data_IF_103428750944
#
_entry.id   IF_103428750944
#
_cell.length_a   1.000
_cell.length_b   1.000
_cell.length_c   1.000
_cell.angle_alpha   90.00
_cell.angle_beta   90.00
_cell.angle_gamma   90.00
#
_symmetry.space_group_name_H-M   'P 1'
#
loop_
_entity.id
_entity.type
_entity.pdbx_description
1 polymer ?
#
# COMPACT_ATOMS: atom_id res chain seq x y z
N UNK A 1 10.18 22.16 4.10
CA UNK A 1 10.60 23.93 4.95
C UNK A 1 9.73 23.05 6.58
N UNK A 2 9.53 21.49 6.99
CA UNK A 2 9.53 21.35 8.68
C UNK A 2 8.25 21.04 8.21
N UNK A 3 7.21 21.70 7.61
CA UNK A 3 6.12 21.38 8.29
C UNK A 3 5.57 19.79 8.24
N UNK A 4 4.27 19.53 8.90
CA UNK A 4 3.63 17.95 8.86
C UNK A 4 2.52 18.16 8.03
N UNK A 5 2.31 17.56 6.88
CA UNK A 5 1.17 17.45 5.98
C UNK A 5 0.31 16.23 6.17
N UNK A 6 -0.86 16.32 6.32
CA UNK A 6 -2.15 15.08 7.18
C UNK A 6 -3.11 15.33 5.11
N UNK A 7 -3.18 13.96 4.51
CA UNK A 7 -3.88 14.05 3.78
C UNK A 7 -5.23 13.07 4.10
N UNK A 8 -6.35 13.77 4.29
CA UNK A 8 -7.35 12.95 4.78
C UNK A 8 -8.25 12.09 3.50
N UNK A 9 -8.45 10.77 3.46
CA UNK A 9 -9.20 10.14 2.02
C UNK A 9 -10.43 10.67 2.51
N UNK A 10 -11.42 11.29 1.51
CA UNK A 10 -12.44 11.19 1.39
C UNK A 10 -13.38 9.62 1.16
N UNK A 11 -14.40 10.00 0.50
CA UNK A 11 -15.40 8.52 0.40
C UNK A 11 -16.34 8.94 -0.83
N UNK A 12 -15.87 9.07 -2.26
CA UNK A 12 -16.31 9.30 -3.71
C UNK A 12 -17.15 10.89 -3.23
N UNK A 13 -18.31 11.05 -3.92
CA UNK A 13 -18.52 12.41 -3.83
C UNK A 13 -19.59 13.01 -2.57
N UNK A 14 -19.49 12.03 -1.68
CA UNK A 14 -20.58 12.25 -0.36
C UNK A 14 -20.32 12.60 1.03
N UNK A 15 -18.32 12.30 0.68
CA UNK A 15 -17.61 12.75 1.76
C UNK A 15 -16.64 13.08 1.37
N UNK A 16 -16.36 14.50 1.53
CA UNK A 16 -14.89 14.60 0.79
C UNK A 16 -13.70 14.76 1.92
N UNK A 17 -13.12 14.68 1.22
CA UNK A 17 -11.15 14.81 1.66
C UNK A 17 -10.81 16.04 2.20
N UNK A 18 -9.53 16.02 2.65
CA UNK A 18 -8.87 16.66 3.26
C UNK A 18 -7.73 16.79 3.06
N UNK A 19 -7.08 18.04 3.04
CA UNK A 19 -5.65 18.26 3.04
C UNK A 19 -5.25 19.25 4.37
N UNK A 20 -4.49 18.83 5.24
CA UNK A 20 -3.96 20.03 6.15
C UNK A 20 -2.66 20.31 6.35
N UNK A 21 -2.30 21.25 6.61
CA UNK A 21 -0.85 21.30 7.10
C UNK A 21 -0.92 22.01 8.74
N UNK A 22 0.63 21.64 9.36
CA UNK A 22 0.75 21.89 10.24
C UNK A 22 1.40 23.89 10.39
N UNK A 23 0.46 24.12 11.43
CA UNK A 23 0.81 26.30 11.53
C UNK A 23 1.96 26.68 11.44
N UNK A 24 2.91 25.23 12.37
CA UNK A 24 4.20 25.63 12.55
C UNK A 24 4.79 24.08 11.71
N UNK A 25 6.53 25.09 11.75
CA UNK A 25 7.54 23.48 11.48
C UNK A 25 7.39 22.57 12.55
N UNK A 26 7.66 21.01 12.30
CA UNK A 26 7.77 19.81 13.18
C UNK A 26 6.67 19.96 14.27
N UNK A 27 5.64 20.55 14.39
CA UNK A 27 4.47 20.72 15.26
C UNK A 27 3.21 19.86 14.43
N UNK A 28 2.44 19.15 15.57
CA UNK A 28 1.39 18.39 15.62
C UNK A 28 0.32 19.20 16.40
N UNK A 29 0.77 20.65 17.33
CA UNK A 29 -0.28 20.77 18.11
C UNK A 29 -1.48 21.78 16.96
N UNK A 30 -1.10 22.02 16.05
CA UNK A 30 -2.91 23.09 15.10
C UNK A 30 -1.88 22.61 13.90
N UNK A 31 -3.21 22.83 12.90
CA UNK A 31 -3.06 22.29 11.53
C UNK A 31 -4.06 23.85 11.08
N UNK A 32 -4.07 24.10 9.42
CA UNK A 32 -4.71 24.88 8.50
C UNK A 32 -5.60 24.14 7.72
N UNK A 33 -6.57 24.18 6.92
CA UNK A 33 -7.06 23.31 6.18
C UNK A 33 -6.67 24.03 5.25
N UNK A 34 -6.14 23.49 3.97
CA UNK A 34 -5.96 23.78 2.86
C UNK A 34 -7.01 23.89 1.75
N UNK A 35 -7.32 22.21 1.31
CA UNK A 35 -8.78 22.34 0.70
C UNK A 35 -9.12 21.05 0.89
N UNK A 36 -10.66 21.01 0.62
CA UNK A 36 -11.74 20.40 0.91
C UNK A 36 -12.11 19.63 -0.44
N UNK A 37 -12.08 18.25 -1.04
CA UNK A 37 -12.10 17.65 -2.13
C UNK A 37 -12.90 16.60 -2.53
N UNK A 38 -12.93 16.35 -3.68
CA UNK A 38 -12.97 14.75 -4.38
C UNK A 38 -11.91 14.16 -4.14
N UNK A 39 -10.85 13.71 -3.11
CA UNK A 39 -9.70 12.54 -3.19
C UNK A 39 -10.04 11.85 -2.19
N UNK A 40 -9.78 10.21 -2.84
CA UNK A 40 -9.98 8.95 -1.71
C UNK A 40 -8.84 8.26 -2.02
N UNK A 41 -8.12 7.56 -1.20
CA UNK A 41 -6.66 6.80 -0.74
C UNK A 41 -5.72 7.59 -1.42
N UNK A 42 -5.37 8.82 -0.87
CA UNK A 42 -4.33 9.96 -1.46
C UNK A 42 -2.94 8.87 -1.08
N UNK A 43 -2.09 9.45 -1.98
CA UNK A 43 -0.95 8.89 -1.85
C UNK A 43 -0.16 10.22 -2.36
N UNK A 44 0.43 11.09 -1.27
CA UNK A 44 1.02 12.30 -2.05
C UNK A 44 2.47 11.84 -1.73
N UNK A 45 3.36 12.16 -2.38
CA UNK A 45 4.74 12.52 -2.37
C UNK A 45 5.61 13.35 -2.76
N UNK A 46 6.14 13.86 -1.91
CA UNK A 46 7.33 15.13 -1.95
C UNK A 46 8.64 14.80 -2.17
N UNK A 47 8.58 15.59 -3.45
CA UNK A 47 10.18 15.80 -3.82
C UNK A 47 11.08 17.32 -3.86
N UNK A 48 12.24 16.77 -3.20
CA UNK A 48 12.80 18.20 -2.81
C UNK A 48 13.02 18.94 -3.83
N UNK A 49 12.44 19.89 -3.93
CA UNK A 49 12.90 21.14 -5.31
C UNK A 49 11.43 21.41 -6.37
N UNK A 50 10.91 19.84 -6.04
CA UNK A 50 10.02 19.74 -7.43
C UNK A 50 8.58 19.84 -6.73
N UNK A 51 8.73 19.71 -5.84
CA UNK A 51 6.90 19.58 -4.63
C UNK A 51 6.31 18.53 -4.27
N UNK A 52 5.03 18.54 -4.27
CA UNK A 52 3.82 17.03 -4.21
C UNK A 52 3.75 16.83 -5.86
N UNK A 53 3.56 15.61 -5.88
CA UNK A 53 2.56 14.43 -6.65
C UNK A 53 1.79 13.82 -5.79
N UNK A 54 0.67 13.98 -6.29
CA UNK A 54 -0.18 13.37 -5.55
C UNK A 54 -1.43 12.51 -6.37
N UNK A 55 -1.05 11.34 -6.16
CA UNK A 55 -2.18 10.56 -6.80
C UNK A 55 -2.88 9.83 -6.24
N UNK A 56 -4.57 9.84 -6.45
CA UNK A 56 -5.56 9.46 -5.98
C UNK A 56 -6.67 8.86 -6.55
N UNK A 57 -8.08 8.74 -6.47
CA UNK A 57 -8.85 8.12 -6.24
C UNK A 57 -10.46 9.19 -6.72
N UNK A 58 -10.93 9.11 -7.75
CA UNK A 58 -12.12 9.48 -8.09
C UNK A 58 -13.37 8.49 -8.30
N UNK A 59 -14.46 9.20 -8.31
CA UNK A 59 -15.81 7.71 -8.64
C UNK A 59 -16.67 8.76 -10.03
N UNK A 60 -16.20 8.43 -10.90
CA UNK A 60 -16.33 8.79 -11.88
C UNK A 60 -17.16 8.14 -12.79
N UNK A 61 -16.57 6.77 -13.44
CA UNK A 61 -17.54 5.85 -14.02
C UNK A 61 -16.62 4.62 -13.68
N UNK A 62 -16.96 4.31 -12.20
CA UNK A 62 -15.98 3.86 -11.05
C UNK A 62 -15.08 4.19 -10.11
N UNK A 63 -13.81 3.51 -9.73
CA UNK A 63 -12.66 3.78 -9.29
C UNK A 63 -11.68 4.42 -10.16
N UNK A 64 -11.72 5.25 -11.25
CA UNK A 64 -11.09 5.98 -11.75
C UNK A 64 -9.37 6.63 -11.00
N UNK A 65 -8.11 6.18 -11.73
CA UNK A 65 -7.33 6.71 -11.30
C UNK A 65 -7.03 8.42 -11.53
N UNK A 66 -6.09 9.43 -10.91
CA UNK A 66 -5.89 10.37 -11.29
C UNK A 66 -4.43 11.17 -10.22
N UNK A 67 -3.50 11.96 -10.48
CA UNK A 67 -2.91 12.69 -10.36
C UNK A 67 -3.49 14.41 -10.53
N UNK A 68 -2.46 15.06 -9.50
CA UNK A 68 -2.50 16.18 -9.55
C UNK A 68 -0.92 16.85 -8.93
N UNK A 69 -0.25 17.93 -9.00
CA UNK A 69 0.56 18.58 -8.23
C UNK A 69 0.36 19.78 -8.00
N UNK A 70 1.60 20.09 -7.03
CA UNK A 70 1.64 21.36 -6.45
C UNK A 70 2.79 21.23 -5.81
N UNK A 71 3.63 22.65 -6.44
CA UNK A 71 5.26 23.14 -5.97
C UNK A 71 5.16 23.00 -4.64
N UNK A 72 4.32 23.66 -3.31
CA UNK A 72 4.46 24.05 -2.32
C UNK A 72 2.92 23.65 -1.60
N UNK A 73 2.51 22.70 -1.90
CA UNK A 73 0.96 21.76 -1.85
C UNK A 73 -0.14 22.89 -1.11
N UNK A 74 -0.01 24.22 -1.59
CA UNK A 74 -1.36 25.15 -1.82
C UNK A 74 -1.82 25.23 -2.74
N UNK A 75 -1.20 25.47 -4.22
CA UNK A 75 -2.14 25.72 -4.99
C UNK A 75 -1.73 24.33 -5.70
N UNK A 76 -3.04 23.69 -6.30
CA UNK A 76 -3.05 22.11 -7.08
C UNK A 76 -3.65 22.48 -8.57
N UNK A 77 -2.45 22.13 -9.17
CA UNK A 77 -3.21 21.87 -10.55
C UNK A 77 -4.42 20.96 -10.86
N UNK A 78 -5.13 21.21 -11.82
CA UNK A 78 -5.89 20.78 -12.11
C UNK A 78 -6.15 18.86 -12.34
N UNK A 79 -7.25 18.30 -11.61
CA UNK A 79 -6.55 16.79 -11.83
C UNK A 79 -6.95 16.41 -13.09
N UNK A 80 -5.71 15.25 -13.55
CA UNK A 80 -5.48 14.60 -14.71
C UNK A 80 -6.09 12.80 -14.53
N UNK A 81 -6.79 12.84 -15.11
CA UNK A 81 -6.76 11.20 -14.94
C UNK A 81 -5.78 10.15 -15.64
N UNK A 82 -5.35 9.02 -14.87
CA UNK A 82 -4.23 8.13 -15.19
C UNK A 82 -5.08 6.66 -15.80
N UNK A 83 -5.86 6.28 -15.59
CA UNK A 83 -6.53 4.96 -15.83
C UNK A 83 -8.47 5.36 -15.83
N UNK A 84 -9.14 4.73 -16.54
CA UNK A 84 -10.43 4.47 -16.44
C UNK A 84 -10.92 3.38 -17.19
N UNK A 85 -10.71 2.19 -17.08
CA UNK A 85 -10.66 0.99 -17.35
C UNK A 85 -11.98 0.10 -16.07
N UNK A 86 -13.24 0.65 -15.69
CA UNK A 86 -14.01 -0.02 -15.06
C UNK A 86 -13.90 0.24 -13.38
N UNK A 87 -12.25 0.04 -12.82
CA UNK A 87 -12.05 1.09 -11.54
C UNK A 87 -10.98 0.43 -10.96
N UNK A 88 -10.01 0.67 -9.81
CA UNK A 88 -8.59 0.56 -9.46
C UNK A 88 -8.91 0.83 -8.32
N UNK A 89 -7.96 0.27 -7.81
CA UNK A 89 -7.43 -0.03 -6.30
C UNK A 89 -5.62 0.55 -6.99
N UNK A 90 -4.59 1.48 -6.49
CA UNK A 90 -2.97 1.61 -6.48
C UNK A 90 -2.02 1.77 -5.60
N UNK A 91 -0.87 1.42 -5.41
CA UNK A 91 -0.07 1.64 -4.52
C UNK A 91 0.61 2.27 -5.26
N UNK A 92 1.62 3.20 -5.32
CA UNK A 92 2.72 4.14 -5.39
C UNK A 92 3.96 4.15 -4.80
N UNK A 93 4.93 4.71 -5.26
CA UNK A 93 6.16 4.68 -4.56
C UNK A 93 7.65 5.56 -5.24
N UNK A 94 8.24 6.44 -4.55
CA UNK A 94 8.80 7.24 -5.32
C UNK A 94 9.94 6.18 -5.45
N UNK A 95 11.23 6.27 -6.77
CA UNK A 95 12.43 5.79 -7.01
C UNK A 95 13.26 7.32 -6.69
N UNK A 96 13.96 7.61 -5.11
CA UNK A 96 14.63 8.62 -4.84
C UNK A 96 13.87 9.97 -5.54
N UNK A 97 14.65 11.13 -5.88
CA UNK A 97 13.94 12.18 -6.74
C UNK A 97 14.25 11.90 -8.46
N UNK A 98 14.52 10.58 -8.50
CA UNK A 98 14.54 10.40 -10.16
C UNK A 98 13.47 9.89 -11.39
N UNK A 99 11.71 9.23 -10.04
CA UNK A 99 10.52 8.95 -11.14
C UNK A 99 9.80 8.70 -9.77
N UNK A 100 8.41 8.25 -9.97
CA UNK A 100 6.87 7.93 -9.31
C UNK A 100 6.65 6.89 -9.91
N UNK A 101 6.57 5.74 -9.33
CA UNK A 101 5.77 4.46 -10.10
C UNK A 101 4.71 4.13 -9.46
N UNK A 102 3.33 3.84 -9.81
CA UNK A 102 2.30 3.26 -9.53
C UNK A 102 1.92 2.07 -10.22
N UNK A 103 1.42 0.94 -9.41
CA UNK A 103 0.91 -0.32 -9.78
C UNK A 103 -1.00 -0.67 -9.61
N UNK A 104 -1.06 -1.02 -10.20
CA UNK A 104 -2.87 -0.96 -10.06
C UNK A 104 -3.31 -2.49 -10.72
N UNK A 105 -4.43 -2.53 -9.97
CA UNK A 105 -5.25 -3.41 -10.79
C UNK A 105 -6.58 -3.18 -11.24
N UNK A 106 -7.17 -4.27 -11.97
CA UNK A 106 -8.40 -3.76 -12.24
C UNK A 106 -10.14 -4.03 -11.69
N UNK A 107 -10.87 -3.58 -12.04
CA UNK A 107 -12.36 -3.78 -11.67
C UNK A 107 -13.75 -4.15 -12.73
N UNK A 108 -13.26 -5.21 -13.67
CA UNK A 108 -14.02 -5.26 -14.57
C UNK A 108 -15.47 -4.72 -14.27
N UNK A 109 -16.27 -4.00 -15.04
CA UNK A 109 -17.07 -3.17 -15.22
C UNK A 109 -17.53 -2.77 -14.02
N UNK A 110 -16.64 -2.15 -13.01
CA UNK A 110 -16.37 -1.44 -12.03
C UNK A 110 -16.97 -2.41 -10.71
N UNK A 111 -16.89 -3.59 -10.82
CA UNK A 111 -17.38 -4.39 -9.83
C UNK A 111 -16.28 -4.60 -8.62
N UNK A 112 -16.26 -4.32 -7.89
CA UNK A 112 -15.09 -4.35 -5.89
C UNK A 112 -14.84 -5.47 -6.15
N UNK A 113 -15.86 -6.54 -6.52
CA UNK A 113 -15.20 -8.20 -6.05
C UNK A 113 -14.50 -8.92 -7.44
N UNK A 114 -14.35 -7.84 -8.12
CA UNK A 114 -13.97 -9.18 -9.51
C UNK A 114 -12.19 -8.68 -9.46
N UNK A 115 -11.43 -7.99 -8.76
CA UNK A 115 -10.42 -7.04 -8.87
C UNK A 115 -9.30 -8.07 -9.47
N UNK A 116 -8.90 -8.20 -10.87
CA UNK A 116 -8.15 -8.95 -11.40
C UNK A 116 -7.17 -8.07 -12.37
N UNK A 117 -6.05 -8.24 -12.68
CA UNK A 117 -5.05 -7.75 -13.79
C UNK A 117 -4.54 -7.08 -12.94
N UNK A 118 -2.48 -7.41 -13.31
CA UNK A 118 -1.40 -6.39 -12.84
C UNK A 118 -1.02 -5.19 -13.93
N UNK A 119 -1.57 -4.17 -12.98
CA UNK A 119 -0.36 -2.55 -14.33
C UNK A 119 0.45 -2.13 -13.70
N UNK A 120 1.91 -1.11 -13.93
CA UNK A 120 2.37 -0.45 -13.59
C UNK A 120 2.45 0.13 -14.84
N UNK A 121 2.81 1.47 -14.33
CA UNK A 121 3.39 2.50 -14.89
C UNK A 121 3.95 3.54 -14.20
N UNK A 122 5.30 4.65 -14.60
CA UNK A 122 5.82 5.46 -13.87
C UNK A 122 5.97 6.51 -14.40
N UNK A 123 6.55 7.83 -13.91
CA UNK A 123 6.53 9.43 -14.67
C UNK A 123 7.99 10.07 -14.01
N UNK A 124 9.33 9.59 -14.75
CA UNK A 124 10.25 10.19 -14.54
C UNK A 124 10.44 11.85 -14.32
N UNK A 125 9.52 12.44 -15.06
CA UNK A 125 9.06 13.93 -15.07
C UNK A 125 8.31 14.56 -14.67
N UNK A 126 7.34 13.73 -13.37
CA UNK A 126 7.42 14.49 -12.00
C UNK A 126 5.39 14.67 -12.50
N UNK A 127 4.85 13.58 -13.79
CA UNK A 127 3.66 13.61 -14.31
C UNK A 127 3.47 14.15 -15.12
N UNK A 128 4.35 14.68 -15.97
CA UNK A 128 4.08 15.43 -17.42
C UNK A 128 4.24 14.56 -18.39
N UNK A 129 4.51 13.11 -18.52
CA UNK A 129 4.55 12.01 -19.46
C UNK A 129 4.51 10.57 -18.35
N UNK A 130 3.85 10.20 -18.97
CA UNK A 130 3.68 8.68 -17.92
C UNK A 130 4.30 7.39 -18.91
N UNK A 131 5.42 6.71 -18.62
CA UNK A 131 6.10 4.97 -18.91
C UNK A 131 5.82 3.70 -18.41
N UNK A 132 5.25 2.70 -19.35
CA UNK A 132 5.40 1.08 -18.70
C UNK A 132 7.02 1.02 -18.07
N UNK A 133 6.98 0.01 -17.66
CA UNK A 133 8.28 -0.54 -17.40
C UNK A 133 9.28 -0.41 -18.38
N UNK A 134 9.43 -0.27 -19.73
CA UNK A 134 10.12 -0.50 -21.06
C UNK A 134 10.60 1.21 -21.31
N UNK A 135 9.92 1.96 -20.50
CA UNK A 135 10.55 3.06 -20.86
C UNK A 135 9.68 3.87 -22.20
N UNK A 136 8.77 3.10 -22.86
CA UNK A 136 7.61 3.17 -23.73
C UNK A 136 6.81 4.05 -23.47
N UNK A 137 6.08 5.40 -23.47
CA UNK A 137 5.34 6.39 -23.23
C UNK A 137 3.93 6.32 -23.53
N UNK A 138 3.35 6.15 -22.53
CA UNK A 138 1.95 5.64 -22.80
C UNK A 138 1.03 7.42 -22.44
N UNK A 139 -0.28 6.94 -23.48
CA UNK A 139 -1.50 8.02 -23.59
C UNK A 139 -2.55 7.55 -22.50
N UNK A 140 -2.37 8.70 -22.12
CA UNK A 140 -3.59 9.13 -20.71
C UNK A 140 -4.66 9.38 -21.18
N UNK A 141 -5.75 9.14 -20.39
CA UNK A 141 -6.23 8.01 -19.58
C UNK A 141 -5.66 6.69 -20.28
N UNK A 142 -5.50 5.38 -19.66
CA UNK A 142 -5.52 4.48 -20.00
C UNK A 142 -6.92 4.01 -19.66
N UNK A 143 -7.65 3.22 -20.94
CA UNK A 143 -9.13 3.18 -21.00
C UNK A 143 -9.11 1.62 -21.77
N UNK A 144 -8.14 1.26 -22.59
CA UNK A 144 -7.98 -0.29 -22.78
C UNK A 144 -7.34 -1.56 -21.95
N UNK A 145 -7.76 -2.61 -21.45
CA UNK A 145 -7.44 -3.45 -20.50
C UNK A 145 -5.93 -4.15 -20.80
N UNK A 146 -6.14 -4.07 -22.47
CA UNK A 146 -5.01 -4.82 -23.23
C UNK A 146 -3.86 -3.84 -23.45
N UNK A 147 -3.39 -3.34 -22.57
CA UNK A 147 -2.38 -1.82 -22.80
C UNK A 147 -0.98 -1.84 -22.62
N UNK A 148 0.25 -1.22 -23.16
CA UNK A 148 1.85 -1.53 -22.91
C UNK A 148 2.05 -1.67 -21.17
N UNK A 149 1.08 -0.99 -20.45
CA UNK A 149 1.07 -1.39 -18.73
C UNK A 149 0.74 -2.14 -18.55
N UNK A 150 0.12 -3.39 -19.09
CA UNK A 150 -0.02 -4.55 -18.20
C UNK A 150 0.75 -5.23 -18.25
N UNK A 151 1.17 -6.19 -16.82
CA UNK A 151 2.15 -6.46 -15.93
C UNK A 151 2.02 -8.20 -16.39
N UNK A 152 0.04 -8.60 -16.21
CA UNK A 152 -0.06 -9.53 -15.84
C UNK A 152 -1.67 -9.87 -16.18
N UNK A 153 -1.84 -10.59 -17.22
CA UNK A 153 -3.49 -10.80 -17.30
C UNK A 153 -4.12 -12.11 -16.32
N UNK A 154 -3.81 -11.54 -15.14
CA UNK A 154 -4.62 -12.49 -14.11
C UNK A 154 -6.27 -12.76 -14.32
N UNK A 155 -6.67 -12.15 -15.29
CA UNK A 155 -8.22 -11.96 -15.21
C UNK A 155 -8.48 -13.35 -16.66
N UNK A 156 -7.68 -13.53 -17.65
CA UNK A 156 -7.40 -14.86 -18.32
C UNK A 156 -7.49 -16.24 -18.01
N UNK A 157 -6.42 -16.15 -16.66
CA UNK A 157 -6.39 -17.09 -15.80
C UNK A 157 -7.26 -17.44 -14.16
N UNK A 158 -8.32 -16.45 -14.24
CA UNK A 158 -9.46 -16.73 -13.31
C UNK A 158 -9.10 -16.13 -12.33
N UNK A 159 -8.00 -15.81 -11.66
CA UNK A 159 -7.18 -15.33 -10.54
C UNK A 159 -7.96 -13.65 -10.54
N UNK A 160 -8.22 -13.36 -9.10
CA UNK A 160 -8.43 -12.32 -8.44
C UNK A 160 -7.04 -11.62 -8.03
N UNK A 161 -6.87 -10.35 -7.92
CA UNK A 161 -5.86 -9.48 -7.50
C UNK A 161 -5.89 -8.49 -6.19
N UNK A 162 -5.11 -8.55 -5.36
CA UNK A 162 -5.31 -7.45 -4.34
C UNK A 162 -3.61 -6.34 -3.82
N UNK A 163 -3.73 -5.82 -4.21
CA UNK A 163 -1.93 -5.05 -4.01
C UNK A 163 -2.44 -4.98 -2.45
N UNK A 164 -0.77 -4.90 -2.37
CA UNK A 164 0.01 -4.81 -0.84
C UNK A 164 0.63 -3.60 -1.09
N UNK A 165 1.57 -3.74 -1.72
CA UNK A 165 2.65 -2.74 -1.98
C UNK A 165 3.25 -2.81 -3.30
N UNK A 166 4.63 -1.38 -3.80
CA UNK A 166 5.17 -1.36 -4.33
C UNK A 166 6.39 -0.69 -4.12
N UNK A 167 7.40 -1.32 -4.58
CA UNK A 167 8.69 -0.97 -3.64
C UNK A 167 10.09 -0.71 -4.87
N UNK A 168 10.99 -0.71 -5.01
CA UNK A 168 11.80 -0.53 -6.06
C UNK A 168 13.48 -1.21 -5.60
N UNK A 169 13.58 -2.11 -6.31
CA UNK A 169 15.17 -2.79 -6.24
C UNK A 169 16.17 -1.20 -6.06
N UNK A 170 17.77 -1.82 -6.29
CA UNK A 170 18.94 -0.76 -6.06
C UNK A 170 19.04 -0.25 -7.56
N UNK A 171 18.55 -0.59 -8.52
CA UNK A 171 18.51 -0.36 -10.10
C UNK A 171 17.18 0.91 -10.26
N UNK A 172 16.29 0.54 -9.63
CA UNK A 172 15.10 1.29 -10.06
C UNK A 172 13.87 0.49 -10.42
N UNK A 173 14.40 -1.21 -10.76
CA UNK A 173 13.22 -1.91 -11.33
C UNK A 173 11.91 -2.28 -10.30
N UNK A 174 10.71 -2.09 -10.18
CA UNK A 174 10.04 -1.93 -9.95
C UNK A 174 9.53 -3.62 -9.02
N UNK A 175 8.80 -3.87 -7.68
CA UNK A 175 8.84 -4.79 -7.09
C UNK A 175 7.34 -4.79 -6.50
N UNK A 176 6.77 -4.98 -6.87
CA UNK A 176 4.54 -5.36 -6.43
C UNK A 176 4.61 -6.16 -6.11
N UNK A 177 4.26 -6.50 -4.36
CA UNK A 177 3.47 -7.57 -3.35
C UNK A 177 2.27 -7.72 -3.51
N UNK A 178 1.40 -8.39 -3.93
CA UNK A 178 0.58 -8.66 -4.29
C UNK A 178 -0.17 -9.80 -3.24
N UNK A 179 -1.64 -10.35 -3.07
CA UNK A 179 -2.36 -11.06 -3.13
C UNK A 179 -3.27 -11.71 -4.06
N UNK A 180 -3.14 -13.01 -4.30
CA UNK A 180 -3.72 -13.50 -6.01
C UNK A 180 -4.82 -14.39 -4.80
N UNK A 181 -5.97 -14.76 -5.49
CA UNK A 181 -7.00 -15.78 -5.05
C UNK A 181 -7.73 -16.43 -6.00
N UNK A 182 -8.90 -17.38 -5.94
CA UNK A 182 -9.86 -17.72 -6.29
C UNK A 182 -11.37 -17.10 -6.41
N UNK A 183 -11.31 -16.29 -5.19
CA UNK A 183 -12.82 -15.83 -4.78
C UNK A 183 -12.53 -14.67 -4.00
N UNK A 184 -13.36 -14.13 -4.24
CA UNK A 184 -13.39 -12.71 -3.73
C UNK A 184 -14.17 -12.79 -2.30
N UNK A 185 -15.36 -13.64 -1.97
CA UNK A 185 -15.59 -13.29 -0.79
C UNK A 185 -14.17 -14.29 0.45
N UNK A 186 -14.93 -13.59 1.76
CA UNK A 186 -14.31 -14.61 2.80
C UNK A 186 -14.03 -15.89 2.77
N UNK A 187 -13.10 -16.69 3.11
CA UNK A 187 -13.04 -18.50 3.14
C UNK A 187 -14.29 -18.60 3.33
N UNK A 188 -14.19 -19.77 3.24
CA UNK A 188 -12.79 -21.04 2.83
C UNK A 188 -12.96 -21.15 1.34
N UNK A 189 -13.94 -20.61 0.65
CA UNK A 189 -13.94 -21.07 -0.74
C UNK A 189 -12.65 -20.06 -1.80
N UNK A 190 -11.98 -18.75 -1.37
CA UNK A 190 -11.12 -18.40 -2.45
C UNK A 190 -9.51 -19.11 -1.90
N UNK A 191 -9.65 -20.14 -1.07
CA UNK A 191 -7.67 -20.45 -1.07
C UNK A 191 -7.21 -20.99 -2.19
N UNK A 192 -5.97 -21.56 -2.88
CA UNK A 192 -5.17 -20.80 -1.96
C UNK A 192 -4.98 -18.86 -1.98
N UNK A 193 -5.10 -18.44 -0.79
CA UNK A 193 -4.92 -17.10 -1.06
C UNK A 193 -3.05 -16.75 -0.98
N UNK A 194 -2.43 -16.68 -2.19
CA UNK A 194 -1.15 -16.28 -2.15
C UNK A 194 -0.30 -15.56 -2.40
N UNK A 195 0.32 -14.96 -1.35
CA UNK A 195 1.61 -13.60 -1.70
C UNK A 195 2.16 -13.75 -2.33
N UNK A 196 2.47 -13.45 -3.02
CA UNK A 196 3.11 -12.81 -4.46
C UNK A 196 4.20 -11.81 -4.49
N UNK A 197 5.71 -12.00 -5.15
CA UNK A 197 5.94 -10.90 -5.68
C UNK A 197 6.05 -10.82 -6.78
N UNK A 198 5.65 -9.74 -7.63
CA UNK A 198 6.21 -9.47 -9.42
C UNK A 198 7.29 -8.69 -9.62
N UNK A 199 8.42 -9.18 -9.97
CA UNK A 199 9.71 -8.47 -9.24
C UNK A 199 10.07 -7.70 -11.38
N UNK A 200 10.00 -6.71 -11.83
CA UNK A 200 11.16 -6.54 -13.18
C UNK A 200 12.67 -6.59 -12.82
N UNK A 201 13.25 -7.91 -13.31
CA UNK A 201 14.33 -8.30 -13.95
C UNK A 201 14.94 -8.73 -14.96
N UNK A 202 16.25 -8.36 -15.57
CA UNK A 202 16.73 -9.24 -16.60
C UNK A 202 15.67 -8.69 -18.16
N UNK A 203 14.88 -7.86 -18.00
CA UNK A 203 14.25 -7.75 -19.20
C UNK A 203 12.86 -8.03 -19.23
N UNK A 204 11.84 -8.74 -18.10
CA UNK A 204 11.00 -9.84 -18.10
C UNK A 204 10.26 -9.50 -16.27
N UNK A 205 8.95 -9.38 -16.77
CA UNK A 205 9.09 -9.86 -15.17
C UNK A 205 8.34 -11.37 -14.57
N UNK A 206 9.50 -11.32 -13.24
CA UNK A 206 9.33 -12.41 -12.53
C UNK A 206 8.30 -12.31 -11.63
N UNK A 207 7.86 -14.13 -11.12
CA UNK A 207 7.12 -14.28 -9.96
C UNK A 207 7.10 -15.26 -9.03
N UNK A 208 7.19 -14.55 -8.28
CA UNK A 208 7.71 -15.37 -7.48
C UNK A 208 6.71 -15.98 -5.76
N UNK A 209 6.33 -16.98 -5.44
CA UNK A 209 5.28 -17.16 -3.52
C UNK A 209 6.23 -16.95 -2.72
N UNK A 210 6.11 -16.47 -1.91
CA UNK A 210 5.88 -15.69 -0.75
C UNK A 210 5.47 -16.92 0.49
N UNK A 211 3.91 -16.76 0.50
CA UNK A 211 3.58 -17.73 1.39
C UNK A 211 1.70 -17.56 0.70
N UNK A 212 1.03 -18.40 2.00
CA UNK A 212 0.14 -18.19 1.51
C UNK A 212 -0.89 -17.56 3.12
N UNK A 213 -2.35 -17.04 3.23
CA UNK A 213 -3.11 -16.75 4.30
C UNK A 213 -4.19 -16.75 4.36
N UNK A 214 -4.67 -16.14 5.15
CA UNK A 214 -6.24 -16.62 5.18
C UNK A 214 -7.39 -15.78 4.84
N UNK A 215 -6.93 -14.60 4.32
CA UNK A 215 -8.13 -13.47 3.61
C UNK A 215 -7.76 -13.16 2.53
N UNK A 216 -8.07 -12.19 1.43
CA UNK A 216 -7.31 -11.83 0.36
C UNK A 216 -7.28 -10.14 0.81
N UNK A 217 -7.62 -9.18 2.33
CA UNK A 217 -7.00 -8.03 2.59
C UNK A 217 -5.96 -8.65 3.63
N UNK A 218 -5.21 -9.46 3.81
CA UNK A 218 -4.00 -9.61 5.07
C UNK A 218 -2.92 -8.35 4.31
N UNK A 219 -2.78 -7.36 4.99
CA UNK A 219 -2.12 -6.46 4.20
C UNK A 219 -0.71 -6.56 5.46
N UNK A 220 0.43 -6.25 4.44
CA UNK A 220 1.55 -5.94 4.95
C UNK A 220 2.35 -5.13 3.89
N UNK A 221 3.69 -4.41 4.29
CA UNK A 221 4.53 -4.32 3.34
C UNK A 221 6.20 -4.55 3.28
N UNK A 222 6.83 -4.03 2.29
CA UNK A 222 7.63 -5.04 1.72
C UNK A 222 9.17 -3.75 1.97
N UNK A 223 10.04 -4.64 2.68
CA UNK A 223 11.42 -3.77 3.03
C UNK A 223 12.05 -3.98 1.39
N UNK A 224 13.08 -3.05 1.21
CA UNK A 224 14.09 -3.95 0.10
C UNK A 224 15.41 -2.75 0.63
N UNK A 225 16.31 -4.01 1.10
CA UNK A 225 17.37 -3.46 2.37
C UNK A 225 18.57 -3.92 1.24
N UNK A 226 19.72 -3.52 1.60
CA UNK A 226 21.41 -3.63 0.72
C UNK A 226 21.19 -5.85 0.96
N UNK A 227 20.99 -6.12 0.00
CA UNK A 227 20.82 -7.85 0.14
C UNK A 227 19.86 -8.64 0.98
N UNK A 228 18.94 -7.70 1.17
CA UNK A 228 18.38 -8.50 2.29
C UNK A 228 16.74 -7.78 1.82
N UNK A 229 15.66 -8.74 1.61
CA UNK A 229 14.22 -8.49 1.16
C UNK A 229 13.73 -8.70 2.59
N UNK A 230 12.33 -8.10 3.19
CA UNK A 230 11.34 -8.32 4.71
C UNK A 230 10.19 -7.84 4.42
N UNK A 231 9.38 -9.09 4.45
CA UNK A 231 7.77 -8.54 4.40
C UNK A 231 7.38 -8.98 6.02
N UNK A 232 6.80 -7.63 6.73
CA UNK A 232 5.76 -8.19 7.81
C UNK A 232 4.71 -8.00 7.19
N UNK A 233 3.89 -8.95 7.59
CA UNK A 233 2.54 -8.64 7.45
C UNK A 233 1.42 -9.90 8.21
N UNK A 234 0.26 -10.07 8.36
CA UNK A 234 -0.66 -10.72 9.06
C UNK A 234 -0.86 -12.31 7.77
N UNK A 235 0.56 -13.14 8.40
CA UNK A 235 0.08 -14.34 7.14
C UNK A 235 -0.31 -15.88 7.77
N UNK A 236 -0.45 -15.32 9.30
CA UNK A 236 -0.68 -16.86 10.40
C UNK A 236 -1.79 -16.38 10.59
N UNK A 237 -2.86 -17.83 10.39
CA UNK A 237 -4.11 -17.96 11.07
C UNK A 237 -3.96 -16.89 12.57
N UNK A 238 -5.39 -15.65 12.67
CA UNK A 238 -5.77 -15.72 14.06
C UNK A 238 -6.42 -16.35 14.58
N UNK A 239 -7.48 -15.76 15.79
CA UNK A 239 -8.42 -15.97 16.41
C UNK A 239 -9.67 -16.02 15.67
N UNK A 240 -10.12 -15.45 14.56
CA UNK A 240 -11.54 -14.80 14.09
C UNK A 240 -11.04 -15.30 12.34
N UNK A 241 -11.40 -16.44 12.56
CA UNK A 241 -11.22 -17.75 11.27
C UNK A 241 -11.86 -16.76 9.80
N UNK A 242 -10.81 -16.79 8.87
CA UNK A 242 -11.30 -15.82 7.76
C UNK A 242 -11.75 -14.53 7.67
N UNK A 243 -11.79 -14.13 8.77
CA UNK A 243 -11.40 -12.56 9.05
C UNK A 243 -10.35 -12.30 8.35
N UNK A 244 -10.40 -10.51 8.08
CA UNK A 244 -9.20 -10.15 7.68
C UNK A 244 -8.30 -9.80 8.75
N UNK A 245 -6.77 -10.14 8.67
CA UNK A 245 -6.22 -10.44 9.64
C UNK A 245 -5.60 -11.48 9.95
N UNK A 246 -4.44 -11.53 11.29
CA UNK A 246 -3.90 -12.69 11.60
C UNK A 246 -3.20 -12.65 13.02
N UNK A 247 -2.10 -13.61 13.12
CA UNK A 247 -1.08 -13.05 13.62
C UNK A 247 -0.05 -12.27 12.74
N UNK A 248 0.60 -11.63 13.19
CA UNK A 248 1.98 -11.18 12.32
C UNK A 248 2.84 -11.78 12.42
N UNK A 249 3.48 -12.10 11.25
CA UNK A 249 5.01 -12.62 10.98
C UNK A 249 6.06 -12.11 9.75
N UNK A 250 7.16 -12.27 10.38
CA UNK A 250 8.12 -11.52 9.57
C UNK A 250 8.71 -12.46 8.59
N UNK A 251 9.00 -12.29 7.04
CA UNK A 251 9.51 -13.24 6.70
C UNK A 251 10.93 -12.34 5.96
N UNK A 252 11.51 -13.03 5.70
CA UNK A 252 12.91 -12.92 5.10
C UNK A 252 13.44 -13.42 3.52
N UNK A 253 13.87 -12.44 2.21
CA UNK A 253 14.50 -13.54 1.28
C UNK A 253 15.89 -12.60 1.00
N UNK A 254 17.02 -13.46 0.70
CA UNK A 254 18.31 -13.15 0.74
C UNK A 254 18.84 -13.17 -1.27
N UNK A 255 17.92 -13.09 -2.04
CA UNK A 255 18.00 -13.93 -3.65
C UNK A 255 17.14 -13.13 -4.02
N UNK A 256 17.19 -11.71 -3.86
CA UNK A 256 16.06 -10.46 -4.95
C UNK A 256 14.74 -11.43 -4.67
N UNK A 257 14.18 -11.77 -3.77
CA UNK A 257 12.47 -11.90 -3.52
C UNK A 257 12.26 -13.80 -4.17
N UNK A 258 13.26 -13.89 -4.81
CA UNK A 258 13.45 -15.62 -5.76
C UNK A 258 12.89 -16.99 -4.42
N UNK A 259 13.63 -16.78 -3.02
CA UNK A 259 13.03 -17.74 -2.14
C UNK A 259 12.70 -17.04 -1.16
N UNK A 260 11.67 -16.94 -0.10
CA UNK A 260 11.56 -16.60 1.10
C UNK A 260 11.47 -17.48 1.99
N UNK A 261 11.78 -17.47 3.29
CA UNK A 261 11.60 -17.92 4.74
C UNK A 261 11.22 -17.13 5.85
N UNK A 262 10.19 -18.08 6.46
CA UNK A 262 9.37 -17.53 7.62
C UNK A 262 10.77 -17.18 8.89
N UNK A 263 11.21 -16.25 9.25
CA UNK A 263 12.21 -15.93 10.26
C UNK A 263 11.71 -16.00 11.46
N UNK A 264 10.35 -15.37 11.73
CA UNK A 264 9.62 -15.91 12.87
C UNK A 264 8.05 -15.51 12.58
N UNK A 265 6.96 -15.73 13.88
CA UNK A 265 5.93 -15.51 13.96
C UNK A 265 5.89 -13.78 15.18
N UNK A 266 5.42 -13.23 15.02
CA UNK A 266 5.74 -12.21 16.22
C UNK A 266 4.82 -11.89 17.26
N UNK A 267 3.49 -12.02 17.03
CA UNK A 267 2.19 -12.14 17.93
C UNK A 267 1.50 -13.77 17.99
N UNK A 268 0.61 -14.24 19.11
CA UNK A 268 0.70 -15.26 19.79
C UNK A 268 -0.36 -15.25 20.10
N UNK A 269 -1.31 -16.14 20.21
CA UNK A 269 -2.70 -16.52 20.68
C UNK A 269 -3.17 -15.39 21.12
N UNK A 270 -3.03 -13.96 20.07
CA UNK A 270 -3.66 -13.35 20.15
C UNK A 270 -5.84 -13.32 20.34
N UNK A 271 -5.99 -12.33 21.09
CA UNK A 271 -7.68 -12.11 21.38
C UNK A 271 -8.07 -11.96 20.15
N UNK A 272 -7.44 -10.76 19.17
CA UNK A 272 -7.80 -10.18 17.98
C UNK A 272 -7.17 -10.51 17.08
N UNK A 273 -7.73 -10.24 15.66
CA UNK A 273 -6.69 -10.55 14.48
C UNK A 273 -5.69 -9.13 14.38
N UNK A 274 -4.59 -9.01 13.94
CA UNK A 274 -3.03 -8.11 13.62
C UNK A 274 -3.67 -7.68 12.16
N UNK A 275 -4.16 -6.55 11.89
CA UNK A 275 -3.82 -6.19 10.48
C UNK A 275 -3.59 -5.11 10.09
N UNK A 276 -3.49 -4.55 8.97
CA UNK A 276 -3.21 -3.37 7.97
C UNK A 276 -1.48 -3.09 8.87
N UNK A 277 -0.17 -3.86 8.79
CA UNK A 277 0.73 -3.51 8.57
C UNK A 277 1.41 -2.54 7.40
N UNK A 278 2.00 -1.82 8.68
CA UNK A 278 3.03 -0.60 7.83
C UNK A 278 4.31 -0.16 7.82
N UNK A 279 4.75 -0.03 7.32
CA UNK A 279 6.62 0.29 6.88
C UNK A 279 6.30 2.27 7.30
N UNK A 280 7.14 2.43 8.46
CA UNK A 280 7.33 3.72 8.40
C UNK A 280 8.15 4.36 7.52
N UNK A 281 8.34 5.46 6.76
CA UNK A 281 9.06 6.54 5.91
C UNK A 281 10.45 6.38 6.56
N UNK A 282 11.65 6.62 6.05
CA UNK A 282 13.43 6.57 6.64
C UNK A 282 12.74 5.81 8.53
N UNK A 283 12.52 4.92 8.61
CA UNK A 283 12.01 4.39 9.37
C UNK A 283 13.50 4.71 10.43
N UNK A 284 13.61 4.39 12.08
CA UNK A 284 14.40 3.72 12.98
C UNK A 284 14.17 2.92 12.94
N UNK A 285 15.50 2.03 13.26
CA UNK A 285 15.74 0.32 13.55
C UNK A 285 14.62 0.00 14.61
N UNK A 286 14.44 0.68 15.55
CA UNK A 286 13.43 0.68 16.88
C UNK A 286 12.27 0.91 16.81
N UNK A 287 11.41 1.16 15.56
CA UNK A 287 10.19 1.32 15.21
C UNK A 287 10.00 1.40 13.07
N UNK A 288 10.23 0.36 13.52
CA UNK A 288 10.19 -0.49 11.67
C UNK A 288 8.66 -1.41 11.13
N UNK A 289 8.00 -1.42 11.88
CA UNK A 289 6.56 -1.79 11.21
C UNK A 289 5.72 -1.14 12.62
N UNK A 290 4.42 -0.79 12.09
CA UNK A 290 3.65 -0.50 12.91
C UNK A 290 1.99 -1.10 12.53
N UNK A 291 0.98 -1.39 13.49
CA UNK A 291 0.12 -1.99 13.16
C UNK A 291 -1.09 -1.82 14.58
N UNK A 292 -2.23 -2.30 13.69
CA UNK A 292 -3.98 -2.15 14.48
C UNK A 292 -4.08 -3.68 14.74
N UNK A 293 -5.21 -3.96 15.82
CA UNK A 293 -5.76 -5.22 15.93
C UNK A 293 -7.05 -5.19 15.99
N UNK A 294 -7.86 -5.90 15.50
CA UNK A 294 -9.20 -5.51 15.92
C UNK A 294 -10.53 -6.90 15.53
N UNK A 295 -11.54 -7.33 16.26
CA UNK A 295 -12.61 -8.25 15.81
C UNK A 295 -13.85 -8.19 14.22
N UNK A 296 -13.41 -9.31 13.75
CA UNK A 296 -13.66 -8.68 12.63
C UNK A 296 -15.31 -9.03 11.95
N UNK A 297 -16.19 -9.51 13.24
CA UNK A 297 -17.25 -9.90 13.48
C UNK A 297 -17.89 -9.47 14.37
N UNK A 298 -17.63 -8.43 15.48
CA UNK A 298 -18.23 -7.91 16.18
C UNK A 298 -17.69 -6.44 16.86
N UNK A 299 -17.74 -5.49 16.85
CA UNK A 299 -17.20 -4.55 17.49
C UNK A 299 -16.58 -4.56 18.73
N UNK A 300 -15.14 -4.29 18.96
CA UNK A 300 -14.25 -4.59 19.80
C UNK A 300 -13.15 -3.56 19.71
N UNK A 301 -12.54 -3.17 21.02
CA UNK A 301 -11.45 -2.46 21.26
C UNK A 301 -10.26 -2.56 19.99
N UNK A 302 -9.23 -1.52 19.69
CA UNK A 302 -8.51 -1.42 18.72
C UNK A 302 -7.10 -0.76 19.06
N UNK A 303 -5.94 -1.59 18.96
CA UNK A 303 -4.99 -1.21 19.76
C UNK A 303 -4.01 -0.83 18.80
N UNK A 304 -2.68 0.09 19.39
CA UNK A 304 -1.95 -0.09 17.85
C UNK A 304 -0.80 -0.58 18.63
N UNK A 305 0.31 -1.24 17.53
CA UNK A 305 1.52 -2.03 17.82
C UNK A 305 2.96 -1.68 16.83
N UNK A 306 3.52 -1.81 16.87
CA UNK A 306 4.77 -1.58 16.29
C UNK A 306 6.07 -2.44 16.75
N UNK A 307 7.01 -2.87 16.49
CA UNK A 307 8.39 -3.09 16.35
C UNK A 307 9.48 -3.25 15.77
N UNK A 308 10.79 -3.45 16.08
CA UNK A 308 11.71 -2.70 15.64
C UNK A 308 12.35 -3.83 14.16
N UNK A 309 13.55 -3.51 13.50
CA UNK A 309 13.81 -4.02 12.41
C UNK A 309 14.12 -5.55 12.33
N UNK A 310 14.54 -6.01 13.56
CA UNK A 310 15.13 -7.19 14.04
C UNK A 310 13.38 -8.06 14.16
N UNK A 311 12.61 -7.81 14.66
CA UNK A 311 10.97 -8.12 15.00
C UNK A 311 10.89 -8.76 16.03
N UNK A 312 12.17 -8.64 17.03
CA UNK A 312 12.54 -9.44 18.14
C UNK A 312 11.69 -8.79 19.74
N UNK A 313 10.89 -7.70 19.65
CA UNK A 313 9.69 -7.49 20.52
C UNK A 313 8.90 -7.01 19.67
N UNK A 314 7.31 -7.00 20.89
CA UNK A 314 6.28 -6.28 20.02
C UNK A 314 6.01 -5.26 21.57
N UNK A 315 5.72 -3.94 20.86
CA UNK A 315 5.44 -3.03 21.83
C UNK A 315 3.79 -3.20 21.45
N UNK A 316 3.21 -2.26 22.40
CA UNK A 316 1.45 -2.13 22.12
C UNK A 316 1.51 -0.73 23.10
N UNK A 317 1.13 0.32 22.37
CA UNK A 317 0.50 1.38 22.58
C UNK A 317 -0.88 1.38 23.93
N UNK A 318 -0.99 1.79 25.19
CA UNK A 318 -1.78 2.04 26.28
C UNK A 318 -3.01 2.52 25.48
N UNK A 319 -4.14 1.75 25.68
CA UNK A 319 -5.59 1.96 25.12
C UNK A 319 -6.19 3.30 25.73
N UNK A 320 -5.53 3.50 27.09
CA UNK A 320 -6.28 4.64 27.76
C UNK A 320 -4.44 5.73 28.30
N UNK A 321 -4.49 6.58 27.58
CA UNK A 321 -3.76 7.81 28.07
C UNK A 321 -3.88 8.33 28.95
N UNK A 322 -3.20 8.78 30.30
CA UNK A 322 -3.17 10.06 31.39
C UNK A 322 -2.91 10.98 30.75
N UNK A 323 -1.96 11.22 30.08
CA UNK A 323 -2.23 12.67 29.55
C UNK A 323 -1.29 12.39 27.78
N UNK A 324 -0.43 13.89 27.68
CA UNK A 324 0.19 13.60 26.28
C UNK A 324 0.87 12.59 25.71
N UNK A 325 1.46 11.73 26.40
CA UNK A 325 2.32 10.75 26.35
C UNK A 325 1.79 9.38 27.02
N UNK A 326 2.24 8.25 26.73
CA UNK A 326 2.23 7.22 27.49
C UNK A 326 3.26 6.21 27.03
N UNK A 327 3.78 5.26 27.96
CA UNK A 327 4.70 4.65 27.57
C UNK A 327 4.02 3.19 27.41
N UNK A 328 4.86 2.39 25.83
CA UNK A 328 4.74 0.92 25.28
C UNK A 328 4.71 -0.31 26.37
N UNK A 329 3.95 -1.27 26.40
CA UNK A 329 4.14 -2.13 26.95
C UNK A 329 4.39 -2.78 26.17
N UNK A 330 5.76 -4.02 26.22
CA UNK A 330 6.08 -4.97 26.02
C UNK A 330 5.11 -6.38 26.26
N UNK A 331 4.68 -6.74 24.86
CA UNK A 331 3.64 -7.52 24.61
C UNK A 331 4.14 -9.54 24.21
N UNK A 332 5.42 -9.03 23.84
CA UNK A 332 5.79 -10.26 23.06
C UNK A 332 6.93 -10.44 23.30
#
# INVERSE_FOLDING_TARGET
DGHVWIFISGRGRHRPGFKYRSREPYSIESFEQITEEEITYPQPWFVEGKGFLHLFTKYTAGRELYWNISEEGREWTPDQKLAGMGGHYQNSEPYKDEKIGTAFNMHPGGNVDKRTNLYYVETPDFGKTWQNVQGETVETPLTDKHCPALVRDFESEGRLVYLKDLRFDSEGNPIILIITSNHHMPGPKGDPRTWTIAHWKGGEWQFHEVTNSTHNYDMGQLWIEDGRWRIFGPTEPGPQPWGAGGEVALWESTDEGATWNKIRTLTHNSPLNHTYVRRPVNAHPDFYALWADGNTYVHSDSHLYFTNQAGEKVWRLPYEMEGEFGEPEVVE
#
